data_IF_910723126377
#
_entry.id   IF_910723126377
#
_cell.length_a   1.000
_cell.length_b   1.000
_cell.length_c   1.000
_cell.angle_alpha   90.00
_cell.angle_beta   90.00
_cell.angle_gamma   90.00
#
_symmetry.space_group_name_H-M   'P 1'
#
loop_
_entity.id
_entity.type
_entity.pdbx_description
1 polymer ?
#
# COMPACT_ATOMS: atom_id res chain seq x y z
N UNK A 1 5.86 -11.11 21.79
CA UNK A 1 5.73 -11.27 20.93
C UNK A 1 4.68 -10.78 20.14
N UNK A 2 3.25 -11.90 21.02
CA UNK A 2 1.88 -11.53 20.68
C UNK A 2 1.32 -10.37 20.31
N UNK A 3 1.80 -9.01 21.33
CA UNK A 3 1.58 -7.62 21.19
C UNK A 3 1.74 -6.68 19.70
N UNK A 4 2.49 -7.58 19.61
CA UNK A 4 2.48 -6.65 17.82
C UNK A 4 2.25 -7.48 16.77
N UNK A 5 1.47 -8.30 17.05
CA UNK A 5 0.92 -9.27 15.84
C UNK A 5 -0.65 -8.17 16.13
N UNK A 6 -1.26 -8.04 17.13
CA UNK A 6 -2.53 -7.58 17.61
C UNK A 6 -2.35 -6.23 17.35
N UNK A 7 -1.47 -5.38 17.14
CA UNK A 7 -1.41 -3.96 16.80
C UNK A 7 -1.17 -3.09 15.37
N UNK A 8 -0.65 -4.24 14.53
CA UNK A 8 -0.72 -4.03 13.21
C UNK A 8 -1.52 -3.76 12.38
N UNK A 9 -2.46 -2.77 11.71
CA UNK A 9 -3.29 -2.91 10.85
C UNK A 9 -3.49 -2.13 9.77
N UNK A 10 -3.57 -2.35 8.76
CA UNK A 10 -3.27 -1.55 7.21
C UNK A 10 -4.52 -0.82 7.46
N UNK A 11 -4.08 0.22 6.99
CA UNK A 11 -4.61 1.53 7.01
C UNK A 11 -5.18 1.37 4.64
N UNK A 12 -6.21 1.63 4.91
CA UNK A 12 -6.53 1.09 3.37
C UNK A 12 -6.58 3.05 2.71
N UNK A 13 -5.63 3.10 1.76
CA UNK A 13 -5.80 4.30 0.80
C UNK A 13 -7.20 3.80 -0.57
N UNK A 14 -6.76 3.27 -0.91
CA UNK A 14 -7.67 2.91 -2.21
C UNK A 14 -7.87 1.73 -2.80
N UNK A 15 -8.91 1.02 -3.79
CA UNK A 15 -8.77 0.13 -4.48
C UNK A 15 -9.29 0.69 -5.98
N UNK A 16 -8.67 -0.24 -6.95
CA UNK A 16 -9.07 -0.48 -8.38
C UNK A 16 -9.23 -1.36 -8.88
N UNK A 17 -10.08 -1.70 -9.53
CA UNK A 17 -10.08 -2.83 -11.12
C UNK A 17 -9.57 -2.58 -11.99
N UNK A 18 -8.45 -2.84 -12.46
CA UNK A 18 -7.49 -2.38 -13.65
C UNK A 18 -7.90 -3.67 -15.24
N UNK A 19 -7.58 -3.21 -16.45
CA UNK A 19 -7.69 -4.10 -17.72
C UNK A 19 -6.73 -3.16 -18.25
N UNK A 20 -5.69 -3.84 -18.58
CA UNK A 20 -4.88 -3.19 -19.35
C UNK A 20 -4.59 -4.43 -20.60
N UNK A 21 -4.11 -4.06 -22.00
CA UNK A 21 -3.55 -4.43 -23.24
C UNK A 21 -2.50 -4.99 -23.06
N UNK A 22 -2.29 -6.47 -23.84
CA UNK A 22 -1.12 -6.87 -24.28
C UNK A 22 0.04 -5.90 -24.37
N UNK A 23 0.22 -4.97 -24.81
CA UNK A 23 0.94 -3.85 -25.23
C UNK A 23 1.34 -2.95 -23.33
N UNK A 24 0.65 -3.04 -22.71
CA UNK A 24 0.83 -2.67 -21.44
C UNK A 24 2.33 -2.36 -20.42
N UNK A 25 2.91 -1.59 -20.54
CA UNK A 25 3.95 -1.28 -19.86
C UNK A 25 4.09 0.01 -18.74
N UNK A 26 4.21 -0.48 -17.62
CA UNK A 26 4.72 0.55 -16.11
C UNK A 26 5.63 0.19 -16.28
N UNK A 27 6.53 1.82 -16.22
CA UNK A 27 7.71 1.95 -15.96
C UNK A 27 8.40 1.82 -14.66
N UNK A 28 9.54 1.33 -14.82
CA UNK A 28 10.21 1.25 -13.46
C UNK A 28 10.27 2.82 -12.27
N UNK A 29 9.28 2.30 -11.49
CA UNK A 29 8.77 3.56 -10.19
C UNK A 29 8.66 3.10 -9.13
N UNK A 30 9.41 3.66 -7.81
CA UNK A 30 9.05 3.64 -6.49
C UNK A 30 8.21 3.40 -6.32
N UNK A 31 7.27 2.53 -5.43
CA UNK A 31 5.79 2.55 -4.57
C UNK A 31 5.85 3.37 -3.79
N UNK A 32 5.30 4.30 -3.10
CA UNK A 32 5.55 5.11 -1.97
C UNK A 32 4.39 4.66 -0.86
N UNK A 33 3.47 3.74 -1.02
CA UNK A 33 2.73 2.54 -0.11
C UNK A 33 2.85 1.10 -0.56
N UNK A 34 2.30 0.47 0.28
CA UNK A 34 2.11 -1.00 0.05
C UNK A 34 1.16 -1.15 -0.61
N UNK A 35 1.24 -2.22 -1.88
CA UNK A 35 0.05 -2.76 -2.94
C UNK A 35 -0.40 -4.28 -2.66
N UNK A 36 -1.40 -4.65 -2.27
CA UNK A 36 -1.90 -6.17 -3.05
C UNK A 36 -2.43 -6.31 -4.14
N UNK A 37 -2.43 -7.08 -5.14
CA UNK A 37 -2.37 -7.11 -6.42
C UNK A 37 -3.39 -8.78 -6.58
N UNK A 38 -4.41 -8.80 -6.94
CA UNK A 38 -5.17 -9.66 -7.11
C UNK A 38 -4.88 -10.35 -8.72
N UNK A 39 -4.50 -11.35 -9.90
CA UNK A 39 -4.76 -11.47 -10.99
C UNK A 39 -6.03 -11.83 -10.65
N UNK A 40 -6.73 -11.14 -11.84
CA UNK A 40 -8.55 -12.00 -12.25
C UNK A 40 -8.09 -13.00 -13.49
N UNK A 41 -7.59 -12.43 -14.56
CA UNK A 41 -7.77 -12.58 -16.22
C UNK A 41 -6.35 -12.06 -16.26
N UNK A 42 -5.31 -13.05 -17.44
CA UNK A 42 -4.38 -12.92 -18.09
C UNK A 42 -2.95 -12.91 -17.70
N UNK A 43 -2.16 -12.53 -18.13
CA UNK A 43 -0.50 -13.07 -17.97
C UNK A 43 0.18 -12.11 -18.46
N UNK A 44 1.16 -11.54 -16.84
CA UNK A 44 1.92 -10.11 -16.94
C UNK A 44 3.16 -10.85 -16.44
N UNK A 45 4.85 -9.81 -16.75
CA UNK A 45 5.11 -10.02 -15.80
C UNK A 45 5.31 -8.79 -14.69
N UNK A 46 5.50 -9.34 -13.57
CA UNK A 46 5.65 -7.91 -12.46
C UNK A 46 7.20 -8.10 -11.91
N UNK A 47 7.78 -7.01 -12.09
CA UNK A 47 9.27 -6.78 -11.58
C UNK A 47 9.59 -5.97 -10.12
N UNK A 48 10.22 -6.55 -9.10
CA UNK A 48 10.17 -5.69 -7.77
C UNK A 48 11.54 -5.84 -7.78
N UNK A 49 12.15 -4.48 -8.05
CA UNK A 49 13.71 -4.22 -7.88
C UNK A 49 14.57 -5.10 -8.67
N UNK A 50 15.18 -5.94 -8.38
CA UNK A 50 16.13 -7.06 -9.52
C UNK A 50 15.23 -8.77 -9.81
N UNK A 51 14.32 -8.48 -9.41
CA UNK A 51 13.70 -10.03 -8.68
C UNK A 51 12.15 -10.22 -10.66
N UNK A 52 11.88 -10.51 -11.14
CA UNK A 52 11.27 -10.88 -11.93
C UNK A 52 9.57 -11.92 -12.11
N UNK A 53 8.99 -11.90 -11.73
CA UNK A 53 7.74 -12.78 -11.47
C UNK A 53 7.14 -12.82 -12.28
N UNK A 54 6.90 -14.13 -12.65
CA UNK A 54 5.23 -14.14 -14.13
C UNK A 54 3.95 -14.17 -13.03
N UNK A 55 3.00 -13.69 -13.48
CA UNK A 55 1.83 -13.73 -12.54
C UNK A 55 0.54 -14.27 -13.78
N UNK A 56 -0.42 -15.02 -12.81
CA UNK A 56 -1.31 -15.20 -13.73
C UNK A 56 -2.66 -15.19 -12.79
N UNK A 57 -3.95 -15.78 -13.20
CA UNK A 57 -4.71 -15.93 -12.68
C UNK A 57 -5.44 -16.36 -11.36
N UNK A 58 -5.50 -15.93 -10.33
CA UNK A 58 -5.52 -16.88 -8.88
C UNK A 58 -4.14 -16.06 -7.97
N UNK A 59 -3.09 -15.44 -8.61
CA UNK A 59 -1.81 -15.15 -8.12
C UNK A 59 -2.60 -14.10 -6.88
N UNK A 60 -2.03 -14.11 -6.06
CA UNK A 60 -1.81 -12.58 -5.06
C UNK A 60 -0.47 -11.85 -5.09
N UNK A 61 -0.21 -11.00 -5.46
CA UNK A 61 1.40 -10.34 -5.80
C UNK A 61 1.65 -9.24 -5.11
N UNK A 62 2.49 -8.88 -3.61
CA UNK A 62 2.29 -8.10 -2.61
C UNK A 62 3.55 -7.29 -3.23
N UNK A 63 3.57 -6.52 -2.99
CA UNK A 63 4.10 -5.02 -3.50
C UNK A 63 4.84 -3.74 -2.05
N UNK A 64 5.95 -4.01 -1.58
CA UNK A 64 5.71 -3.44 0.26
C UNK A 64 6.65 -2.04 -0.57
N UNK A 65 5.57 -1.20 0.60
CA UNK A 65 6.21 -0.23 0.25
C UNK A 65 7.92 0.62 -0.03
N UNK A 66 7.68 1.72 -0.73
CA UNK A 66 9.78 1.79 -0.82
C UNK A 66 10.24 1.35 -1.85
N UNK A 67 9.79 -0.02 -2.49
CA UNK A 67 10.35 -0.78 -3.50
C UNK A 67 9.94 -0.28 -5.19
N UNK A 68 10.96 -0.78 -6.25
CA UNK A 68 10.94 -0.60 -7.53
C UNK A 68 10.08 -1.20 -7.71
N UNK A 69 9.12 -1.13 -9.04
CA UNK A 69 8.08 -1.70 -9.16
C UNK A 69 8.16 -1.52 -11.02
N UNK A 70 8.42 -2.49 -11.75
CA UNK A 70 7.83 -2.09 -13.34
C UNK A 70 6.86 -3.55 -13.73
N UNK A 71 5.99 -3.31 -14.34
CA UNK A 71 5.29 -4.37 -15.28
C UNK A 71 5.09 -4.44 -17.17
N UNK A 72 4.76 -5.49 -16.86
CA UNK A 72 5.03 -5.85 -18.23
C UNK A 72 3.79 -6.91 -18.74
N UNK A 73 2.57 -6.80 -19.64
CA UNK A 73 1.69 -7.32 -20.13
C UNK A 73 2.43 -7.96 -21.02
N UNK A 74 1.81 -9.72 -20.93
CA UNK A 74 1.86 -10.82 -22.18
C UNK A 74 0.75 -10.99 -22.92
N UNK A 75 -0.41 -10.57 -22.58
CA UNK A 75 -1.42 -10.42 -23.05
C UNK A 75 -2.31 -9.45 -22.29
N UNK A 76 -3.86 -9.54 -22.82
CA UNK A 76 -4.68 -8.57 -21.89
C UNK A 76 -4.56 -8.99 -20.85
N UNK A 77 -4.36 -7.96 -19.31
CA UNK A 77 -4.02 -8.47 -18.04
C UNK A 77 -5.29 -7.94 -17.17
N UNK A 78 -6.53 -8.65 -16.44
CA UNK A 78 -7.03 -7.71 -15.49
C UNK A 78 -6.60 -8.16 -14.12
N UNK A 79 -6.28 -7.10 -13.15
CA UNK A 79 -6.20 -7.48 -12.02
C UNK A 79 -6.99 -6.36 -10.85
N UNK A 80 -7.23 -6.79 -9.77
CA UNK A 80 -7.63 -5.45 -8.44
C UNK A 80 -6.45 -5.09 -7.97
N UNK A 81 -6.65 -4.15 -7.70
CA UNK A 81 -4.97 -3.25 -6.60
C UNK A 81 -5.55 -3.10 -5.98
N UNK A 82 -5.41 -3.19 -4.26
CA UNK A 82 -5.64 -2.29 -3.02
C UNK A 82 -4.34 -1.85 -2.47
N UNK A 83 -4.33 -0.26 -2.20
CA UNK A 83 -3.37 0.18 -2.26
C UNK A 83 -3.93 0.65 -0.09
N UNK A 84 -2.46 0.34 0.52
CA UNK A 84 -2.45 0.65 2.08
C UNK A 84 -1.41 0.89 2.40
N UNK A 85 -1.55 1.57 3.74
CA UNK A 85 -0.10 1.96 5.02
C UNK A 85 0.13 1.12 5.51
N UNK A 86 0.80 0.51 6.62
CA UNK A 86 1.26 -0.05 7.18
C UNK A 86 0.62 0.86 9.07
N UNK A 87 0.00 0.31 9.76
CA UNK A 87 -0.21 1.53 10.92
C UNK A 87 1.07 1.34 11.67
N UNK A 88 2.30 0.39 11.73
CA UNK A 88 3.30 0.79 12.48
C UNK A 88 4.61 0.59 10.92
N UNK A 89 5.31 1.38 10.82
CA UNK A 89 5.99 2.11 10.14
C UNK A 89 7.84 2.01 10.74
N UNK A 90 8.69 1.28 9.97
CA UNK A 90 10.01 1.23 10.52
C UNK A 90 10.60 1.80 9.43
N UNK A 91 11.73 2.79 8.94
CA UNK A 91 12.38 3.18 8.17
C UNK A 91 13.41 2.23 7.66
N UNK A 92 13.45 1.60 6.35
CA UNK A 92 13.87 0.58 5.51
C UNK A 92 12.97 -0.95 5.78
N UNK A 93 11.91 -0.87 6.43
CA UNK A 93 12.04 -2.48 6.83
C UNK A 93 10.08 -2.69 6.63
N UNK A 94 10.19 -3.62 6.00
CA UNK A 94 9.10 -4.27 5.23
C UNK A 94 8.22 -4.91 6.78
N UNK A 95 7.29 -4.38 7.22
CA UNK A 95 6.56 -5.10 8.62
C UNK A 95 5.66 -6.19 8.21
N UNK A 96 5.20 -6.43 6.96
CA UNK A 96 4.57 -7.72 6.89
C UNK A 96 5.72 -8.74 6.49
N UNK A 97 6.10 -8.54 5.83
CA UNK A 97 7.37 -9.79 5.45
C UNK A 97 8.47 -9.60 7.01
N UNK A 98 8.30 -9.16 7.38
CA UNK A 98 9.15 -9.18 8.97
C UNK A 98 8.03 -10.01 10.26
N UNK A 99 6.70 -9.10 10.15
CA UNK A 99 6.10 -9.90 11.36
C UNK A 99 5.58 -11.45 10.78
N UNK A 100 5.18 -11.26 9.97
CA UNK A 100 4.26 -12.78 9.13
C UNK A 100 5.03 -13.39 7.97
N UNK A 101 6.39 -13.16 7.68
CA UNK A 101 7.45 -13.61 6.51
C UNK A 101 6.14 -13.81 5.13
N UNK A 102 5.46 -12.61 5.13
CA UNK A 102 4.43 -12.34 3.77
C UNK A 102 5.27 -12.94 2.52
N UNK A 103 4.85 -13.87 1.57
CA UNK A 103 5.27 -14.09 0.63
C UNK A 103 4.83 -12.52 -0.80
N UNK A 104 6.18 -11.91 -1.44
CA UNK A 104 5.95 -11.51 -2.39
C UNK A 104 4.61 -11.86 -3.56
N UNK A 105 4.18 -13.38 -3.80
CA UNK A 105 3.94 -13.75 -4.64
C UNK A 105 3.39 -14.90 -3.94
N UNK A 106 1.81 -15.36 -3.91
CA UNK A 106 1.16 -16.67 -3.75
C UNK A 106 -0.22 -16.72 -4.69
N UNK A 107 -0.07 -18.18 -5.07
CA UNK A 107 -1.55 -18.30 -6.02
C UNK A 107 -2.34 -18.93 -5.36
N UNK A 108 -3.30 -18.29 -4.79
CA UNK A 108 -4.90 -18.60 -4.11
C UNK A 108 -5.83 -19.28 -4.83
N UNK A 109 -5.97 -19.22 -6.56
CA UNK A 109 -6.85 -19.69 -7.30
C UNK A 109 -7.59 -20.91 -6.76
N UNK A 110 -6.75 -22.09 -5.77
CA UNK A 110 -7.75 -23.13 -5.04
C UNK A 110 -8.54 -22.90 -3.87
N UNK A 111 -8.53 -20.87 -3.28
CA UNK A 111 -9.06 -20.43 -2.52
C UNK A 111 -9.73 -19.42 -2.49
N UNK A 112 -11.32 -19.69 -3.17
CA UNK A 112 -12.04 -18.89 -3.68
C UNK A 112 -12.20 -17.75 -3.22
N UNK A 113 -12.39 -17.88 -1.63
CA UNK A 113 -12.26 -16.84 -0.74
C UNK A 113 -11.66 -15.46 -0.84
N UNK A 114 -10.57 -15.98 -1.33
CA UNK A 114 -9.50 -15.17 -1.36
C UNK A 114 -9.97 -13.75 -2.43
N UNK A 115 -10.26 -14.45 -3.72
CA UNK A 115 -11.17 -13.80 -4.46
C UNK A 115 -11.93 -12.80 -4.28
N UNK A 116 -12.96 -13.54 -3.49
CA UNK A 116 -14.12 -12.61 -3.00
C UNK A 116 -13.57 -11.60 -2.20
N UNK A 117 -13.24 -11.85 -1.47
CA UNK A 117 -12.65 -10.34 -0.25
C UNK A 117 -11.72 -9.31 -1.28
N UNK A 118 -11.04 -9.64 -2.42
CA UNK A 118 -10.73 -8.71 -3.34
C UNK A 118 -11.87 -7.97 -3.98
N UNK A 119 -12.45 -9.06 -4.42
CA UNK A 119 -13.69 -8.54 -5.12
C UNK A 119 -15.33 -6.82 -3.98
N UNK A 120 -15.41 -7.78 -2.73
CA UNK A 120 -16.21 -7.40 -1.92
C UNK A 120 -15.47 -5.97 -1.58
N UNK A 121 -14.21 -5.46 -1.24
CA UNK A 121 -13.16 -4.38 -0.78
C UNK A 121 -13.78 -3.60 -2.49
N UNK A 122 -13.30 -4.27 -3.35
CA UNK A 122 -13.84 -3.17 -4.67
C UNK A 122 -15.43 -2.49 -4.69
N UNK A 123 -16.16 -3.51 -4.11
CA UNK A 123 -17.64 -2.84 -4.40
C UNK A 123 -18.08 -2.50 -3.19
N UNK A 124 -17.63 -2.47 -2.37
CA UNK A 124 -17.65 -1.22 -0.99
C UNK A 124 -17.13 -0.29 -1.14
N UNK A 125 -15.83 -0.29 -1.91
CA UNK A 125 -15.45 1.29 -2.23
C UNK A 125 -16.53 1.98 -3.10
N UNK A 126 -16.67 1.43 -4.02
CA UNK A 126 -17.88 2.29 -4.77
C UNK A 126 -19.34 2.08 -4.35
N UNK A 127 -19.56 2.30 -2.81
CA UNK A 127 -21.04 2.14 -2.30
C UNK A 127 -20.72 3.63 -1.37
N UNK A 128 -21.91 4.47 -1.15
CA UNK A 128 -22.08 5.23 -0.45
C UNK A 128 -22.16 4.97 0.98
N UNK A 129 -22.18 3.38 1.57
CA UNK A 129 -22.70 3.18 3.08
C UNK A 129 -21.20 3.54 3.86
N UNK A 130 -22.31 4.19 5.01
CA UNK A 130 -21.48 4.82 6.49
C UNK A 130 -20.42 3.53 6.97
N UNK A 131 -20.82 2.11 6.88
CA UNK A 131 -20.27 1.38 7.11
C UNK A 131 -19.12 0.58 6.41
N UNK A 132 -18.73 1.08 4.83
CA UNK A 132 -17.95 0.87 3.92
C UNK A 132 -16.24 0.37 4.35
N UNK A 133 -16.09 1.53 5.26
CA UNK A 133 -14.56 1.45 5.80
C UNK A 133 -14.88 0.38 6.65
N UNK A 134 -15.38 -0.33 7.26
CA UNK A 134 -15.21 -1.70 8.19
C UNK A 134 -15.23 -2.45 7.57
N UNK A 135 -16.57 -2.65 6.67
CA UNK A 135 -16.28 -3.85 5.61
C UNK A 135 -14.68 -3.95 4.71
N UNK A 136 -14.23 -2.65 4.48
CA UNK A 136 -13.06 -2.37 3.64
C UNK A 136 -12.02 -3.69 4.38
N UNK A 137 -12.14 -2.78 5.73
CA UNK A 137 -10.61 -3.31 7.11
C UNK A 137 -11.17 -4.40 7.31
N UNK A 138 -12.31 -4.70 7.36
CA UNK A 138 -12.36 -6.41 7.84
C UNK A 138 -12.24 -7.73 6.47
N UNK A 139 -12.23 -7.06 5.34
CA UNK A 139 -11.59 -7.89 4.00
C UNK A 139 -10.27 -7.89 4.01
N UNK A 140 -9.45 -6.80 4.20
CA UNK A 140 -8.08 -6.34 3.66
C UNK A 140 -7.27 -7.43 4.81
N UNK A 141 -7.99 -7.23 5.92
CA UNK A 141 -7.06 -8.39 7.31
C UNK A 141 -7.21 -9.53 7.09
N UNK A 142 -8.42 -10.09 6.33
CA UNK A 142 -8.89 -11.49 5.98
C UNK A 142 -7.48 -11.88 4.79
N UNK A 143 -7.23 -11.20 3.60
CA UNK A 143 -6.76 -11.26 3.05
C UNK A 143 -4.80 -11.30 3.63
N UNK A 144 -4.52 -10.09 4.34
CA UNK A 144 -3.27 -10.58 5.13
C UNK A 144 -3.40 -11.92 5.83
N UNK A 145 -4.09 -12.34 7.12
CA UNK A 145 -4.26 -13.28 7.65
C UNK A 145 -4.22 -15.10 6.55
N UNK A 146 -4.71 -14.82 5.09
CA UNK A 146 -4.43 -15.82 4.40
C UNK A 146 -3.42 -15.80 3.83
N UNK A 147 -2.71 -14.82 3.60
CA UNK A 147 -1.18 -14.38 3.08
C UNK A 147 -0.29 -14.75 4.02
N UNK A 148 -0.31 -14.78 5.27
CA UNK A 148 0.24 -15.15 6.53
C UNK A 148 0.12 -16.69 6.51
N UNK A 149 -1.01 -16.96 7.02
CA UNK A 149 -0.94 -18.36 7.29
C UNK A 149 -0.25 -19.52 5.92
N UNK A 150 -0.30 -19.14 5.17
CA UNK A 150 0.23 -19.88 3.48
C UNK A 150 2.20 -19.96 4.04
N UNK A 151 2.65 -18.42 4.42
CA UNK A 151 4.02 -18.18 5.41
C UNK A 151 4.39 -19.58 6.12
N UNK A 152 3.64 -19.68 7.01
CA UNK A 152 3.45 -20.52 8.74
C UNK A 152 3.70 -22.12 8.00
N UNK A 153 3.03 -22.40 6.51
CA UNK A 153 2.82 -23.92 6.65
C UNK A 153 4.19 -23.93 5.32
N UNK A 154 4.54 -23.10 4.67
CA UNK A 154 5.94 -23.48 3.69
C UNK A 154 7.10 -23.51 5.26
N UNK A 155 6.98 -22.49 5.89
CA UNK A 155 8.29 -22.50 7.06
C UNK A 155 8.56 -24.31 7.65
N UNK A 156 6.87 -24.55 8.10
CA UNK A 156 6.61 -26.11 8.49
C UNK A 156 7.47 -27.02 7.45
N UNK A 157 7.02 -27.07 6.34
CA UNK A 157 7.73 -27.70 5.66
C UNK A 157 9.13 -27.51 5.34
N UNK A 158 9.51 -26.55 5.07
CA UNK A 158 11.00 -26.67 4.88
C UNK A 158 11.94 -26.50 6.07
N UNK A 159 11.64 -26.95 7.31
CA UNK A 159 12.42 -26.83 8.82
C UNK A 159 12.38 -28.58 8.50
N UNK A 160 11.93 -29.38 7.71
CA UNK A 160 12.37 -30.59 7.81
C UNK A 160 13.41 -30.92 6.78
N UNK A 161 14.17 -30.18 6.24
CA UNK A 161 15.41 -30.16 6.09
C UNK A 161 16.39 -29.13 6.69
N UNK A 162 17.16 -29.63 7.34
CA UNK A 162 18.42 -29.56 7.99
C UNK A 162 19.42 -28.62 6.64
N UNK A 163 19.75 -27.39 6.84
CA UNK A 163 20.77 -26.78 6.17
C UNK A 163 20.42 -25.58 6.28
N UNK A 164 21.27 -24.24 7.04
CA UNK A 164 22.32 -23.37 6.58
C UNK A 164 22.57 -22.57 7.65
N UNK A 165 23.73 -22.34 8.62
CA UNK A 165 24.51 -21.89 9.55
C UNK A 165 25.33 -20.15 8.94
N UNK A 166 24.84 -19.80 7.83
CA UNK A 166 24.59 -18.24 7.52
C UNK A 166 23.68 -17.27 7.90
N UNK A 167 22.96 -17.38 8.92
CA UNK A 167 21.55 -16.56 9.06
C UNK A 167 21.92 -16.29 10.72
N UNK A 168 22.55 -16.16 10.83
CA UNK A 168 23.03 -15.81 12.31
C UNK A 168 23.66 -14.05 12.16
N UNK A 169 23.91 -13.37 11.19
CA UNK A 169 23.92 -12.16 11.20
C UNK A 169 22.85 -11.64 10.78
N UNK A 170 22.14 -12.22 9.43
CA UNK A 170 20.70 -11.49 9.46
C UNK A 170 20.35 -11.82 10.53
N UNK A 171 20.25 -12.66 11.37
CA UNK A 171 19.02 -12.85 13.05
C UNK A 171 19.18 -11.36 13.54
N UNK A 172 20.45 -11.20 13.75
CA UNK A 172 20.73 -10.37 15.00
C UNK A 172 20.22 -9.00 14.55
N UNK A 173 20.04 -8.79 13.37
CA UNK A 173 19.32 -7.15 12.77
C UNK A 173 17.86 -7.31 13.18
N UNK A 174 17.51 -8.32 12.50
CA UNK A 174 15.55 -8.70 12.60
C UNK A 174 15.12 -8.82 14.17
N UNK A 175 16.41 -9.52 14.75
CA UNK A 175 16.18 -9.37 16.26
C UNK A 175 16.28 -7.62 16.62
N UNK A 176 16.86 -6.56 16.60
CA UNK A 176 17.05 -5.47 16.54
C UNK A 176 15.58 -4.78 15.73
N UNK A 177 15.38 -4.63 15.33
CA UNK A 177 14.18 -4.24 14.52
C UNK A 177 12.93 -4.80 14.46
N UNK A 178 12.52 -5.90 15.28
CA UNK A 178 11.59 -6.85 16.03
C UNK A 178 11.39 -5.78 17.96
N UNK A 179 12.63 -5.49 17.67
CA UNK A 179 12.65 -4.66 19.56
C UNK A 179 12.27 -3.47 18.83
N UNK A 180 12.73 -2.82 18.15
CA UNK A 180 12.45 -1.23 18.08
C UNK A 180 10.86 -1.21 17.38
N UNK A 181 10.84 -2.29 16.32
CA UNK A 181 8.93 -2.40 16.59
C UNK A 181 7.90 -2.82 17.62
N UNK A 182 8.83 -3.72 18.52
CA UNK A 182 7.96 -3.61 19.75
C UNK A 182 7.96 -2.72 20.98
N UNK A 183 9.22 -2.49 20.73
CA UNK A 183 8.88 -0.10 21.46
C UNK A 183 7.82 0.34 20.93
N UNK A 184 7.90 0.65 19.78
CA UNK A 184 7.03 1.46 19.03
C UNK A 184 5.54 1.36 19.02
N UNK A 185 5.38 -0.41 19.32
CA UNK A 185 4.17 -0.88 19.26
C UNK A 185 3.48 -0.56 20.65
N UNK A 186 3.97 -1.02 21.80
CA UNK A 186 4.04 -0.44 23.07
C UNK A 186 4.14 0.98 23.58
N UNK A 187 4.39 1.89 22.31
CA UNK A 187 3.99 3.21 22.96
C UNK A 187 2.71 3.35 22.69
N UNK A 188 1.87 4.05 23.43
CA UNK A 188 0.65 3.75 23.43
C UNK A 188 0.02 4.63 22.52
N UNK A 189 -0.49 3.80 21.42
CA UNK A 189 -1.55 4.73 20.29
C UNK A 189 -2.48 4.84 20.69
N UNK A 190 -2.79 6.73 20.52
CA UNK A 190 -3.29 7.76 20.85
C UNK A 190 -4.68 7.30 19.33
N UNK A 191 -5.97 6.91 19.73
CA UNK A 191 -6.58 6.51 18.93
C UNK A 191 -6.87 7.80 17.74
N UNK A 192 -6.80 9.28 18.73
CA UNK A 192 -7.08 9.86 17.60
C UNK A 192 -6.04 10.71 16.35
N UNK A 193 -4.94 10.09 16.23
CA UNK A 193 -4.32 9.70 14.91
C UNK A 193 -4.69 8.63 14.16
N UNK A 194 -5.39 8.45 14.56
CA UNK A 194 -6.26 6.75 13.51
C UNK A 194 -7.29 7.98 13.01
N UNK A 195 -8.07 8.56 13.45
CA UNK A 195 -9.42 9.64 13.35
C UNK A 195 -8.28 11.06 11.91
N UNK A 196 -7.32 11.30 12.58
CA UNK A 196 -6.81 12.26 11.46
C UNK A 196 -6.38 11.31 10.69
N UNK A 197 -5.76 10.07 10.64
CA UNK A 197 -5.60 9.40 9.25
C UNK A 197 -6.69 9.26 8.28
N UNK A 198 -7.49 8.71 8.82
CA UNK A 198 -8.91 8.21 8.44
C UNK A 198 -9.39 9.62 7.55
N UNK A 199 -9.29 10.79 8.23
CA UNK A 199 -9.97 11.92 7.66
C UNK A 199 -9.00 12.47 6.51
N UNK A 200 -7.54 12.65 6.69
CA UNK A 200 -6.92 12.73 5.53
C UNK A 200 -7.08 11.59 4.25
N UNK A 201 -7.09 10.32 4.55
CA UNK A 201 -7.51 9.59 3.55
C UNK A 201 -9.02 9.78 3.01
N UNK A 202 -10.07 10.21 3.71
CA UNK A 202 -11.05 10.31 3.08
C UNK A 202 -11.07 11.61 2.50
N UNK A 203 -10.64 12.16 2.42
CA UNK A 203 -10.51 14.14 1.99
C UNK A 203 -9.03 14.51 1.30
N UNK A 204 -8.90 13.66 0.37
CA UNK A 204 -7.72 13.81 -0.27
C UNK A 204 -7.47 14.89 -1.00
N UNK A 205 -8.98 15.87 -1.26
CA UNK A 205 -8.69 17.34 -2.03
C UNK A 205 -8.64 18.37 -1.32
N UNK A 206 -8.80 18.33 0.33
CA UNK A 206 -8.53 19.00 1.22
C UNK A 206 -7.04 18.99 1.71
N UNK A 207 -7.03 20.37 1.68
CA UNK A 207 -6.09 21.14 2.27
C UNK A 207 -5.81 21.14 3.81
N UNK A 208 -5.03 20.26 4.73
CA UNK A 208 -5.84 20.52 6.16
C UNK A 208 -4.73 21.35 6.52
N UNK A 209 -4.90 21.73 7.43
CA UNK A 209 -4.36 22.83 8.04
C UNK A 209 -3.65 22.12 9.56
N UNK A 210 -2.57 22.50 10.21
CA UNK A 210 -1.89 21.81 11.32
C UNK A 210 -2.62 22.13 12.38
N UNK A 211 -3.28 23.48 12.43
CA UNK A 211 -4.67 24.08 13.62
C UNK A 211 -5.91 23.47 13.11
N UNK A 212 -6.04 23.00 11.86
CA UNK A 212 -7.17 22.30 11.88
C UNK A 212 -7.13 20.74 12.99
N UNK A 213 -5.97 19.93 12.42
CA UNK A 213 -6.10 19.08 12.18
C UNK A 213 -5.57 18.86 14.07
N UNK A 214 -5.35 19.95 14.78
CA UNK A 214 -5.17 20.18 16.26
C UNK A 214 -6.34 20.22 17.15
N UNK A 215 -7.31 20.91 16.34
CA UNK A 215 -8.98 21.07 16.77
C UNK A 215 -9.71 19.54 16.88
N UNK A 216 -9.15 19.35 15.45
CA UNK A 216 -10.32 17.52 15.28
C UNK A 216 -9.77 16.65 16.10
N UNK A 217 -8.63 16.80 16.58
CA UNK A 217 -7.97 15.60 17.41
C UNK A 217 -7.99 15.88 19.21
N UNK A 218 -8.15 17.35 19.78
CA UNK A 218 -7.54 18.17 20.95
C UNK A 218 -6.23 17.99 20.57
N UNK A 219 -5.37 18.08 19.99
CA UNK A 219 -3.82 18.21 20.40
C UNK A 219 -3.39 19.22 20.19
N UNK A 220 -2.43 20.00 20.65
CA UNK A 220 -1.34 20.89 20.64
C UNK A 220 -0.43 20.67 19.66
N UNK A 221 -0.08 21.37 18.94
CA UNK A 221 0.70 21.37 17.63
C UNK A 221 2.25 20.49 17.66
N UNK A 222 2.85 20.94 18.91
CA UNK A 222 4.17 19.62 19.05
C UNK A 222 3.25 18.43 19.51
N UNK A 223 2.50 17.70 20.02
CA UNK A 223 2.08 16.69 20.77
C UNK A 223 1.45 15.92 19.22
N UNK A 224 0.36 16.74 18.39
CA UNK A 224 0.01 15.94 17.14
C UNK A 224 1.69 15.69 16.05
N UNK A 225 2.36 16.89 16.10
CA UNK A 225 3.64 16.74 15.04
C UNK A 225 4.63 14.83 15.55
N UNK A 226 4.70 15.14 16.93
CA UNK A 226 5.30 14.00 17.61
C UNK A 226 4.62 13.05 17.34
N UNK A 227 3.13 12.27 17.90
CA UNK A 227 2.67 11.43 17.81
C UNK A 227 2.33 10.93 16.62
N UNK A 228 1.64 11.64 15.32
CA UNK A 228 1.46 11.18 14.23
C UNK A 228 2.78 11.10 13.18
N UNK A 229 3.89 11.71 14.05
CA UNK A 229 5.53 10.59 12.83
C UNK A 229 5.75 9.36 13.70
N UNK A 230 5.29 9.44 15.44
CA UNK A 230 6.06 7.80 15.79
C UNK A 230 4.94 6.67 15.55
N UNK A 231 3.32 7.43 15.19
CA UNK A 231 2.45 6.27 14.50
C UNK A 231 2.51 5.91 13.22
N UNK A 232 2.72 7.07 12.35
CA UNK A 232 2.54 6.55 10.78
C UNK A 232 4.37 6.96 10.24
N UNK A 233 4.99 6.89 10.92
CA UNK A 233 6.47 6.90 10.54
C UNK A 233 6.93 8.16 9.68
N UNK A 234 5.64 8.85 9.47
CA UNK A 234 6.02 10.68 8.78
C UNK A 234 5.43 11.66 9.00
N UNK A 235 5.71 12.41 8.99
CA UNK A 235 4.84 13.82 9.10
C UNK A 235 3.85 14.05 8.71
N UNK A 236 3.24 14.97 9.03
CA UNK A 236 1.47 14.93 8.46
C UNK A 236 1.51 16.00 6.74
N UNK A 237 2.76 16.68 6.66
CA UNK A 237 2.58 16.88 5.61
C UNK A 237 3.09 16.39 4.26
N UNK A 238 3.87 15.43 4.81
CA UNK A 238 4.23 13.96 3.79
C UNK A 238 3.14 13.22 3.36
N UNK A 239 2.84 12.73 4.73
CA UNK A 239 1.60 11.98 4.58
C UNK A 239 0.33 12.38 3.52
N UNK A 240 0.01 13.66 3.91
CA UNK A 240 -0.95 14.46 3.14
C UNK A 240 -0.77 14.59 1.54
N UNK A 241 0.92 14.93 1.45
CA UNK A 241 1.53 15.25 -0.06
C UNK A 241 0.95 12.86 -0.51
N UNK A 242 1.56 12.18 -0.01
CA UNK A 242 1.56 11.03 -0.66
C UNK A 242 0.06 10.42 -0.84
N UNK A 243 -0.95 10.97 -0.12
CA UNK A 243 -1.95 10.48 0.31
C UNK A 243 -2.88 11.33 -1.32
N UNK A 244 -2.92 12.78 -1.46
CA UNK A 244 -2.97 13.42 -2.41
C UNK A 244 -2.08 13.04 -4.03
N UNK A 245 -0.78 12.08 -4.04
CA UNK A 245 0.10 12.23 -5.08
C UNK A 245 -0.78 10.54 -5.73
N UNK A 246 -1.09 9.63 -4.65
CA UNK A 246 -1.83 8.45 -4.51
C UNK A 246 -3.07 8.65 -5.56
N UNK A 247 -3.35 9.62 -5.10
CA UNK A 247 -5.43 9.71 -5.49
C UNK A 247 -4.92 10.52 -7.33
N UNK A 248 -4.03 11.28 -7.44
CA UNK A 248 -3.32 11.68 -8.80
C UNK A 248 -3.39 10.65 -9.43
N UNK A 249 -1.93 9.67 -9.29
CA UNK A 249 -2.01 8.71 -9.99
C UNK A 249 -2.90 7.18 -10.53
N UNK A 250 -3.71 7.40 -9.68
CA UNK A 250 -5.29 7.14 -9.99
C UNK A 250 -6.16 7.23 -11.08
N UNK A 251 -6.25 9.14 -10.66
CA UNK A 251 -7.12 9.42 -11.68
C UNK A 251 -6.23 9.41 -12.97
N UNK A 252 -4.89 9.64 -13.16
CA UNK A 252 -4.23 9.88 -14.70
C UNK A 252 -4.38 8.10 -14.96
N UNK A 253 -4.28 6.97 -14.61
CA UNK A 253 -4.74 6.21 -15.17
C UNK A 253 -5.88 5.67 -15.63
N UNK A 254 -6.95 6.34 -14.77
CA UNK A 254 -8.36 5.50 -15.07
C UNK A 254 -8.96 6.30 -15.56
N UNK A 255 -8.70 8.09 -15.57
CA UNK A 255 -9.57 8.71 -16.37
C UNK A 255 -8.53 9.53 -17.47
N UNK A 256 -9.65 10.21 -18.19
CA UNK A 256 -9.10 11.35 -19.65
C UNK A 256 -8.85 12.60 -18.95
N UNK A 257 -9.18 13.20 -17.34
CA UNK A 257 -9.50 14.40 -17.36
C UNK A 257 -8.01 15.70 -17.50
N UNK A 258 -7.86 16.33 -17.88
CA UNK A 258 -6.95 16.95 -18.13
C UNK A 258 -6.11 17.03 -16.81
N UNK A 259 -4.52 16.89 -17.24
CA UNK A 259 -3.91 16.99 -15.54
C UNK A 259 -3.86 18.23 -14.86
N UNK A 260 -4.18 19.37 -15.24
CA UNK A 260 -4.75 20.85 -14.80
C UNK A 260 -5.86 20.24 -13.93
N UNK A 261 -6.88 19.86 -14.54
CA UNK A 261 -8.20 19.52 -13.93
C UNK A 261 -7.49 18.65 -12.33
N UNK A 262 -7.14 17.54 -12.64
CA UNK A 262 -6.69 16.76 -11.68
C UNK A 262 -5.79 17.52 -10.62
N UNK A 263 -4.99 18.24 -10.85
CA UNK A 263 -4.19 19.17 -9.82
C UNK A 263 -4.73 20.05 -9.51
N UNK A 264 -5.85 21.03 -9.91
CA UNK A 264 -6.73 21.87 -9.09
C UNK A 264 -7.65 20.74 -8.09
N UNK A 265 -8.49 19.56 -8.42
CA UNK A 265 -9.04 18.91 -8.06
C UNK A 265 -8.28 18.33 -6.46
N UNK A 266 -7.33 18.20 -6.71
CA UNK A 266 -6.23 17.75 -5.41
C UNK A 266 -5.53 19.07 -4.59
N UNK A 267 -5.98 19.84 -4.99
CA UNK A 267 -6.14 21.25 -4.15
C UNK A 267 -4.54 22.05 -4.63
N UNK A 268 -4.23 21.80 -5.41
CA UNK A 268 -2.68 22.58 -6.01
C UNK A 268 -3.34 23.74 -6.73
N UNK A 269 -2.72 24.37 -6.48
CA UNK A 269 -2.51 26.41 -6.38
C UNK A 269 -1.96 26.30 -8.16
N UNK A 270 -0.80 25.11 -8.87
CA UNK A 270 -0.49 25.45 -10.28
C UNK A 270 -0.22 23.87 -10.31
N UNK A 271 -0.43 23.50 -12.21
CA UNK A 271 -0.52 22.17 -12.26
C UNK A 271 1.12 22.18 -12.33
N UNK A 272 2.16 23.11 -12.44
CA UNK A 272 3.68 22.89 -12.35
C UNK A 272 4.31 22.92 -10.95
N UNK A 273 3.44 23.09 -9.92
CA UNK A 273 4.46 22.54 -8.88
C UNK A 273 3.72 20.84 -8.72
N UNK A 274 1.94 21.04 -9.12
CA UNK A 274 1.42 20.09 -8.84
C UNK A 274 2.66 18.48 -9.49
N UNK A 275 3.10 18.66 -10.50
CA UNK A 275 3.67 17.69 -11.56
C UNK A 275 5.27 17.79 -11.18
N UNK A 276 5.75 18.61 -10.15
CA UNK A 276 7.06 18.62 -10.13
C UNK A 276 6.54 17.42 -8.59
N UNK A 277 5.58 17.79 -7.82
CA UNK A 277 5.72 17.03 -6.63
C UNK A 277 5.42 15.31 -7.25
N UNK A 278 4.51 15.56 -8.18
CA UNK A 278 4.45 14.13 -9.10
C UNK A 278 5.76 13.27 -8.95
N UNK A 279 6.33 14.27 -10.30
CA UNK A 279 7.86 13.30 -10.23
C UNK A 279 8.81 12.81 -9.13
N UNK A 280 8.40 13.58 -8.18
CA UNK A 280 9.74 13.75 -6.71
C UNK A 280 9.03 12.28 -6.33
N UNK A 281 7.25 11.91 -5.99
CA UNK A 281 6.93 10.75 -5.63
C UNK A 281 7.14 9.70 -6.50
N UNK A 282 6.78 9.46 -7.84
CA UNK A 282 6.53 8.58 -8.57
C UNK A 282 8.13 8.30 -9.54
N UNK A 283 8.83 9.33 -9.74
CA UNK A 283 9.95 9.26 -10.98
C UNK A 283 9.84 9.57 -12.12
N UNK A 284 8.08 9.90 -12.45
CA UNK A 284 7.93 10.37 -14.03
C UNK A 284 6.96 11.48 -13.66
N UNK A 285 6.81 12.17 -14.83
CA UNK A 285 6.09 13.38 -14.76
C UNK A 285 4.34 12.84 -15.13
N UNK A 286 3.61 13.27 -14.77
CA UNK A 286 2.06 13.07 -14.44
C UNK A 286 1.61 12.51 -16.42
N UNK A 287 2.12 13.35 -17.07
CA UNK A 287 2.11 13.07 -18.79
C UNK A 287 2.63 11.81 -19.01
N UNK A 288 3.84 11.33 -18.87
CA UNK A 288 4.58 10.48 -18.58
C UNK A 288 4.02 9.31 -17.96
N UNK A 289 3.21 9.40 -16.83
CA UNK A 289 2.80 7.98 -15.76
C UNK A 289 1.30 8.03 -16.47
N UNK A 290 0.57 8.99 -17.49
CA UNK A 290 -0.62 8.48 -18.10
C UNK A 290 -0.08 7.75 -19.23
N UNK A 291 0.35 7.87 -19.80
CA UNK A 291 0.97 7.41 -21.18
C UNK A 291 0.97 6.00 -21.10
N UNK A 292 1.87 5.73 -19.86
CA UNK A 292 2.05 4.23 -19.25
C UNK A 292 0.29 3.16 -19.32
N UNK A 293 -0.58 3.95 -19.40
CA UNK A 293 -1.70 3.19 -19.34
C UNK A 293 -2.91 3.58 -20.49
N UNK A 294 -2.02 4.47 -21.57
CA UNK A 294 -3.10 4.66 -22.79
C UNK A 294 -2.45 4.47 -24.35
N UNK A 295 -1.39 4.25 -23.52
CA UNK A 295 -0.26 3.44 -25.30
C UNK A 295 -0.99 2.12 -25.61
N UNK A 296 -2.40 2.34 -26.26
CA UNK A 296 -3.15 0.98 -26.60
C UNK A 296 -3.78 1.48 -27.75
#
# INVERSE_FOLDING_TARGET
MEAIYSDYYPIFIYVDKYRFSKNWVYPSAPVPYSLIRYVVSGTAVFSLDDTSYEVGPGDVFYIPQGKVLSCAAREEIVFISIRFIGSIQLEGADMLSMLWNVPIRHNFGQVPEVRDFFERIYASALTRSTFKMLEIRGYLNLILAHMACVSKENFNRDTTLEEDRRETEAHFDLQSIRHRAEKTARTNKDPRITIIVDTIVTHPEKNFTSKELCELAGFSESTLRRLFKEQTGKTVYDFIKDIKMTNAARKLLVTNEPISSIAYALGYETPSYFAKCFKEVFGLSPQEYRRTSHDV
#
